data_IF_383843862956
#
_entry.id   IF_383843862956
#
_cell.length_a   1.000
_cell.length_b   1.000
_cell.length_c   1.000
_cell.angle_alpha   90.00
_cell.angle_beta   90.00
_cell.angle_gamma   90.00
#
_symmetry.space_group_name_H-M   'P 1'
#
loop_
_entity.id
_entity.type
_entity.pdbx_description
1 polymer ?
#
# COMPACT_ATOMS: atom_id res chain seq x y z
N UNK A 1 16.58 17.32 -19.16
CA UNK A 1 16.18 17.37 -18.49
C UNK A 1 15.82 16.24 -17.63
N UNK A 2 17.09 15.88 -16.68
CA UNK A 2 16.58 14.58 -16.32
C UNK A 2 15.48 14.47 -15.18
N UNK A 3 14.94 13.25 -14.69
CA UNK A 3 13.91 13.01 -13.78
C UNK A 3 14.85 12.99 -12.18
N UNK A 4 14.45 14.03 -11.73
CA UNK A 4 15.02 14.34 -10.69
C UNK A 4 14.40 12.93 -9.26
N UNK A 5 15.41 12.22 -9.52
CA UNK A 5 15.28 11.11 -8.46
C UNK A 5 15.15 11.69 -6.91
N UNK A 6 13.94 11.35 -6.41
CA UNK A 6 13.03 12.01 -5.32
C UNK A 6 13.30 11.20 -4.49
N UNK A 7 14.17 10.06 -4.27
CA UNK A 7 14.23 8.57 -3.53
C UNK A 7 15.00 8.86 -2.63
N UNK A 8 15.42 10.12 -2.72
CA UNK A 8 17.01 10.16 -1.89
C UNK A 8 16.75 9.77 0.04
N UNK A 9 15.79 9.72 0.18
CA UNK A 9 15.37 9.65 1.46
C UNK A 9 14.28 8.96 2.33
N UNK A 10 13.63 7.38 1.24
CA UNK A 10 13.30 6.92 1.96
C UNK A 10 13.86 5.16 2.50
N UNK A 11 13.60 5.47 3.86
CA UNK A 11 14.18 4.23 4.56
C UNK A 11 13.68 2.65 3.86
N UNK A 12 14.77 2.28 3.70
CA UNK A 12 14.82 1.18 3.02
C UNK A 12 13.60 -0.10 3.17
N UNK A 13 13.02 -0.40 2.32
CA UNK A 13 11.93 -1.25 1.76
C UNK A 13 12.56 -2.85 2.97
N UNK A 14 12.00 -3.32 3.33
CA UNK A 14 12.43 -4.24 4.38
C UNK A 14 12.47 -5.71 3.49
N UNK A 15 13.23 -5.95 4.17
CA UNK A 15 14.06 -7.51 3.58
C UNK A 15 12.55 -8.40 3.15
N UNK A 16 12.81 -9.25 2.35
CA UNK A 16 11.87 -10.00 1.98
C UNK A 16 12.32 -11.77 2.52
N UNK A 17 11.50 -12.35 3.55
CA UNK A 17 11.89 -13.21 4.11
C UNK A 17 10.57 -13.99 4.02
N UNK A 18 11.09 -15.56 4.17
CA UNK A 18 9.84 -16.36 4.23
C UNK A 18 9.58 -16.59 5.73
N UNK A 19 8.54 -16.57 6.05
CA UNK A 19 8.19 -16.86 7.30
C UNK A 19 7.69 -18.23 7.84
N UNK A 20 6.88 -18.54 6.64
CA UNK A 20 6.70 -20.17 6.91
C UNK A 20 6.45 -20.83 5.90
N UNK A 21 7.17 -22.13 5.77
CA UNK A 21 7.20 -23.06 4.42
C UNK A 21 5.79 -23.73 4.20
N UNK A 22 5.54 -24.00 3.08
CA UNK A 22 4.42 -24.96 2.32
C UNK A 22 4.25 -25.82 3.72
N UNK A 23 3.21 -26.04 4.03
CA UNK A 23 2.49 -26.62 4.60
C UNK A 23 3.28 -26.91 6.52
N UNK A 24 3.77 -26.02 6.28
CA UNK A 24 4.17 -26.00 8.37
C UNK A 24 3.81 -24.23 9.22
N UNK A 25 2.73 -23.81 8.78
CA UNK A 25 1.92 -22.95 8.80
C UNK A 25 1.02 -23.43 10.01
N UNK A 26 0.66 -23.04 11.22
CA UNK A 26 -0.55 -23.22 11.79
C UNK A 26 -1.74 -22.97 11.23
N UNK A 27 -2.49 -24.51 10.93
CA UNK A 27 -3.68 -24.44 9.94
C UNK A 27 -4.73 -23.23 10.60
N UNK A 28 -5.07 -22.61 11.70
CA UNK A 28 -5.76 -21.40 12.48
C UNK A 28 -5.25 -19.88 11.70
N UNK A 29 -3.76 -19.66 11.09
CA UNK A 29 -3.10 -19.44 10.96
C UNK A 29 -2.75 -18.63 9.07
N UNK A 30 -3.41 -20.05 8.61
CA UNK A 30 -3.86 -19.51 6.77
C UNK A 30 -4.12 -18.07 6.80
N UNK A 31 -3.34 -17.07 6.19
CA UNK A 31 -4.13 -15.68 6.17
C UNK A 31 -5.22 -16.25 4.98
N UNK A 32 -6.79 -15.83 5.40
CA UNK A 32 -7.72 -16.17 4.08
C UNK A 32 -7.49 -15.74 2.51
N UNK A 33 -6.37 -15.03 2.45
CA UNK A 33 -6.23 -14.39 1.08
C UNK A 33 -4.83 -14.89 0.62
N UNK A 34 -4.40 -15.85 0.98
CA UNK A 34 -3.23 -16.56 0.33
C UNK A 34 -4.43 -17.93 0.24
N UNK A 35 -4.47 -17.80 -1.44
CA UNK A 35 -5.15 -19.28 -1.91
C UNK A 35 -4.31 -20.58 -1.95
N UNK A 36 -4.49 -20.84 -0.83
CA UNK A 36 -3.95 -22.72 -1.05
C UNK A 36 -5.11 -23.48 -1.79
N UNK A 37 -4.55 -23.77 -2.99
CA UNK A 37 -5.15 -24.68 -3.33
C UNK A 37 -4.50 -26.31 -3.21
N UNK A 38 -5.04 -26.58 -2.00
CA UNK A 38 -4.23 -27.98 -1.93
C UNK A 38 -4.34 -29.11 -3.13
N UNK A 39 -5.15 -28.49 -3.71
CA UNK A 39 -5.21 -29.58 -4.90
C UNK A 39 -4.80 -29.21 -6.25
N UNK A 40 -3.95 -28.23 -5.96
CA UNK A 40 -3.07 -27.88 -7.28
C UNK A 40 -1.52 -28.42 -6.77
N UNK A 41 -1.21 -28.84 -8.21
CA UNK A 41 0.29 -29.07 -8.19
C UNK A 41 0.91 -27.35 -8.23
N UNK A 42 2.28 -27.38 -7.00
CA UNK A 42 2.93 -26.26 -7.26
C UNK A 42 3.55 -26.31 -8.69
N UNK A 43 3.49 -24.80 -8.84
CA UNK A 43 4.16 -24.21 -9.80
C UNK A 43 5.20 -23.69 -9.90
N UNK A 44 5.75 -23.76 -8.44
CA UNK A 44 7.21 -23.05 -8.32
C UNK A 44 7.33 -23.64 -6.97
N UNK A 45 9.03 -23.48 -6.68
CA UNK A 45 9.76 -23.93 -5.76
C UNK A 45 9.47 -22.85 -4.54
N UNK A 46 9.55 -22.88 -3.56
CA UNK A 46 9.76 -22.16 -2.51
C UNK A 46 10.77 -21.02 -3.04
N UNK A 47 12.15 -21.34 -3.13
CA UNK A 47 13.04 -20.84 -3.64
C UNK A 47 12.91 -19.91 -4.77
N UNK A 48 12.29 -20.28 -5.96
CA UNK A 48 11.60 -19.61 -6.87
C UNK A 48 10.47 -18.95 -6.54
N UNK A 49 9.66 -18.70 -5.40
CA UNK A 49 8.91 -18.08 -5.14
C UNK A 49 9.28 -16.65 -4.42
N UNK A 50 10.67 -16.97 -3.57
CA UNK A 50 10.98 -15.84 -2.55
C UNK A 50 11.84 -14.94 -3.88
N UNK A 51 12.38 -15.80 -4.72
CA UNK A 51 12.54 -14.73 -6.18
C UNK A 51 11.73 -14.09 -6.59
N UNK A 52 10.78 -14.26 -7.14
CA UNK A 52 9.54 -13.38 -7.35
C UNK A 52 8.90 -12.52 -6.24
N UNK A 53 9.05 -12.93 -4.98
CA UNK A 53 8.03 -12.04 -3.88
C UNK A 53 9.42 -10.69 -4.17
N UNK A 54 10.91 -11.00 -3.75
CA UNK A 54 11.98 -9.95 -3.79
C UNK A 54 11.54 -9.05 -5.25
N UNK A 55 11.34 -9.64 -6.37
CA UNK A 55 11.29 -8.94 -7.02
C UNK A 55 10.18 -8.04 -7.22
N UNK A 56 8.52 -8.16 -7.23
CA UNK A 56 7.73 -7.97 -6.83
C UNK A 56 7.74 -6.45 -6.04
N UNK A 57 8.15 -7.36 -5.01
CA UNK A 57 8.44 -5.72 -3.62
C UNK A 57 9.11 -4.73 -4.00
N UNK A 58 10.42 -5.19 -4.59
CA UNK A 58 11.37 -4.16 -5.23
C UNK A 58 10.69 -3.29 -6.66
N UNK A 59 9.60 -3.92 -7.30
CA UNK A 59 8.98 -3.41 -8.63
C UNK A 59 8.25 -2.17 -8.40
N UNK A 60 7.50 -2.77 -7.46
CA UNK A 60 5.97 -1.91 -6.88
C UNK A 60 6.30 -1.41 -5.57
N UNK A 61 7.55 -1.09 -5.10
CA UNK A 61 8.04 -0.62 -3.95
C UNK A 61 6.74 -0.92 -2.58
N UNK A 62 6.80 -2.20 -2.76
CA UNK A 62 5.65 -3.27 -1.52
C UNK A 62 4.16 -2.98 -1.84
N UNK A 63 3.56 -2.15 -3.09
CA UNK A 63 2.88 -1.82 -3.28
C UNK A 63 1.47 -2.76 -4.39
N UNK A 64 2.46 -3.60 -4.85
CA UNK A 64 1.71 -4.41 -5.80
C UNK A 64 2.07 -5.68 -6.13
N UNK A 65 1.56 -6.40 -5.38
CA UNK A 65 2.09 -7.84 -5.25
C UNK A 65 1.35 -8.75 -5.35
N UNK A 66 1.06 -10.14 -6.49
CA UNK A 66 0.25 -11.25 -7.07
C UNK A 66 0.13 -11.72 -6.29
N UNK A 67 -0.30 -12.22 -4.73
CA UNK A 67 -0.09 -13.10 -3.56
C UNK A 67 -1.18 -14.30 -4.11
N UNK A 68 -1.63 -14.36 -5.54
CA UNK A 68 -2.13 -15.88 -6.19
C UNK A 68 -0.95 -16.61 -6.56
N UNK A 69 0.13 -16.13 -6.95
CA UNK A 69 1.24 -16.91 -7.04
C UNK A 69 2.05 -17.15 -5.99
N UNK A 70 2.28 -17.19 -5.31
CA UNK A 70 3.04 -17.91 -3.62
C UNK A 70 2.16 -18.86 -2.83
N UNK A 71 2.75 -20.42 -2.80
CA UNK A 71 1.84 -21.13 -1.41
C UNK A 71 2.92 -20.59 -0.16
N UNK A 72 3.66 -20.46 -0.34
CA UNK A 72 4.83 -20.07 0.92
C UNK A 72 4.15 -18.62 1.74
N UNK A 73 4.22 -18.28 3.02
CA UNK A 73 3.64 -17.27 3.36
C UNK A 73 5.14 -16.61 3.57
N UNK A 74 5.19 -15.10 3.03
CA UNK A 74 6.50 -14.44 3.28
C UNK A 74 5.46 -13.23 4.48
N UNK A 75 6.94 -12.43 4.97
CA UNK A 75 6.45 -11.07 5.34
C UNK A 75 5.62 -10.13 5.40
N UNK A 76 5.51 -9.72 4.29
CA UNK A 76 4.52 -8.96 3.24
C UNK A 76 3.02 -9.98 3.20
N UNK A 77 2.19 -9.42 3.50
CA UNK A 77 0.89 -9.60 3.20
C UNK A 77 -0.60 -8.51 2.76
N UNK A 78 -1.60 -9.00 1.98
CA UNK A 78 -2.38 -8.22 2.03
C UNK A 78 -3.09 -8.43 3.23
N UNK A 79 -3.68 -6.54 3.40
CA UNK A 79 -4.52 -6.50 4.36
C UNK A 79 -5.99 -6.95 4.17
N UNK A 80 -6.75 -7.62 5.11
CA UNK A 80 -7.88 -7.48 5.34
C UNK A 80 -8.62 -6.91 5.78
N UNK A 81 -9.68 -5.61 4.94
CA UNK A 81 -10.18 -4.52 5.56
C UNK A 81 -11.49 -4.80 6.57
N UNK A 82 -11.48 -6.22 7.14
CA UNK A 82 -12.58 -6.77 7.65
C UNK A 82 -12.50 -7.50 8.55
N UNK A 83 -11.08 -7.85 8.90
CA UNK A 83 -10.35 -8.05 10.14
C UNK A 83 -10.01 -7.11 11.14
N UNK A 84 -9.93 -7.48 12.08
CA UNK A 84 -9.70 -6.70 13.49
C UNK A 84 -8.18 -6.83 14.04
N UNK A 85 -7.21 -7.70 12.83
CA UNK A 85 -6.05 -7.71 13.79
C UNK A 85 -5.17 -6.22 13.32
N UNK A 86 -5.53 -5.54 13.06
CA UNK A 86 -4.61 -4.30 12.61
C UNK A 86 -4.93 -3.13 13.57
N UNK A 87 -5.98 -3.25 13.68
CA UNK A 87 -6.45 -1.98 14.55
C UNK A 87 -6.83 -2.20 16.22
N UNK A 88 -6.26 -1.09 16.85
CA UNK A 88 -6.83 -1.32 18.41
C UNK A 88 -8.81 -0.83 18.54
N UNK A 89 -9.12 -1.08 18.85
CA UNK A 89 -10.93 -1.13 19.27
C UNK A 89 -10.65 0.04 20.05
N UNK A 90 -11.32 1.28 19.73
CA UNK A 90 -12.65 1.08 19.23
C UNK A 90 -12.38 1.03 17.20
N UNK A 91 -11.07 1.33 16.72
CA UNK A 91 -10.65 1.59 15.48
C UNK A 91 -10.86 0.26 14.86
N UNK A 92 -11.72 0.19 13.20
CA UNK A 92 -11.48 -1.15 12.81
C UNK A 92 -10.50 -0.87 11.97
N UNK A 93 -9.84 -2.14 11.06
CA UNK A 93 -9.04 -2.14 9.88
C UNK A 93 -8.94 -0.89 9.23
N UNK A 94 -10.51 -0.97 8.56
CA UNK A 94 -10.91 0.22 7.26
C UNK A 94 -10.64 1.15 8.03
N UNK A 95 -11.38 1.71 9.07
CA UNK A 95 -11.25 3.11 9.96
C UNK A 95 -9.34 3.45 9.74
N UNK A 96 -8.74 2.54 10.54
CA UNK A 96 -7.19 2.94 10.33
C UNK A 96 -6.99 3.09 8.85
N UNK A 97 -7.03 2.41 8.05
CA UNK A 97 -6.34 2.92 6.66
C UNK A 97 -6.75 3.88 5.90
N UNK A 98 -8.14 4.02 6.28
CA UNK A 98 -8.80 5.58 5.78
C UNK A 98 -8.02 6.64 6.24
N UNK A 99 -8.17 6.90 7.63
CA UNK A 99 -7.37 7.69 8.62
C UNK A 99 -6.07 8.07 8.27
N UNK A 100 -5.02 6.71 7.95
CA UNK A 100 -3.90 6.92 7.51
C UNK A 100 -3.45 7.31 6.47
N UNK A 101 -4.47 7.47 5.33
CA UNK A 101 -4.57 7.69 3.51
C UNK A 101 -5.13 8.72 3.63
N UNK A 102 -5.87 9.68 4.76
CA UNK A 102 -6.45 10.81 4.82
C UNK A 102 -5.70 12.04 4.83
N UNK A 103 -4.44 11.67 6.07
CA UNK A 103 -3.31 12.44 6.70
C UNK A 103 -2.38 12.46 5.08
N UNK A 104 -1.89 11.28 5.25
CA UNK A 104 -0.98 11.25 4.02
C UNK A 104 -1.61 12.07 2.74
N UNK A 105 -2.77 11.84 2.24
CA UNK A 105 -2.78 13.40 1.50
C UNK A 105 -3.03 14.65 1.72
N UNK A 106 -3.74 14.79 3.76
CA UNK A 106 -3.87 16.32 4.17
C UNK A 106 -2.01 16.80 3.73
N UNK A 107 -1.06 16.18 4.29
CA UNK A 107 0.82 16.59 4.22
C UNK A 107 0.88 16.87 2.38
N UNK A 108 0.64 15.56 1.56
CA UNK A 108 1.01 15.79 0.44
C UNK A 108 0.39 17.07 0.03
N UNK A 109 -0.73 17.77 -0.18
CA UNK A 109 -1.60 18.58 -0.50
C UNK A 109 -1.47 19.84 0.37
N UNK A 110 -0.84 19.94 1.39
CA UNK A 110 0.07 20.88 1.79
C UNK A 110 1.46 21.15 1.32
N UNK A 111 2.36 20.07 1.31
CA UNK A 111 3.50 20.42 0.63
C UNK A 111 3.56 20.79 -0.62
N UNK A 112 2.52 20.33 -2.12
CA UNK A 112 2.61 20.54 -3.21
C UNK A 112 1.49 21.27 -3.40
N UNK A 113 0.75 22.36 -2.60
CA UNK A 113 -0.24 23.47 -2.92
C UNK A 113 -1.22 22.52 -3.95
N UNK A 114 -1.69 21.63 -3.46
CA UNK A 114 -3.41 20.88 -4.08
C UNK A 114 -3.95 20.71 -3.16
N UNK A 115 -5.19 20.45 -3.75
CA UNK A 115 -7.11 19.99 -3.39
C UNK A 115 -7.42 18.56 -3.53
N UNK A 116 -6.94 17.81 -3.72
CA UNK A 116 -7.32 16.83 -3.62
C UNK A 116 -8.39 15.82 -2.35
N UNK A 117 -9.14 15.52 -2.80
CA UNK A 117 -10.08 14.87 -1.72
C UNK A 117 -9.81 13.53 -1.59
N UNK A 118 -9.88 13.02 -0.53
CA UNK A 118 -9.80 11.27 -0.42
C UNK A 118 -11.57 11.00 -0.60
N UNK A 119 -11.49 9.74 -1.62
CA UNK A 119 -12.35 8.85 -1.69
C UNK A 119 -12.42 7.78 -1.28
N UNK A 120 -11.54 6.69 -1.13
CA UNK A 120 -11.70 5.18 -0.95
C UNK A 120 -10.33 4.96 -0.61
N UNK A 121 -9.95 3.44 0.12
CA UNK A 121 -9.11 2.78 0.17
C UNK A 121 -9.22 1.69 -0.86
N UNK A 122 -8.50 1.03 -2.12
CA UNK A 122 -8.76 0.24 -3.07
C UNK A 122 -8.13 -0.85 -2.06
N UNK A 123 -6.85 -0.81 -2.04
CA UNK A 123 -5.81 -1.82 -1.32
C UNK A 123 -4.98 -1.44 -0.27
N UNK A 124 -4.77 -2.76 0.25
CA UNK A 124 -3.28 -2.44 1.24
C UNK A 124 -2.50 -3.49 1.61
N UNK A 125 -1.25 -3.48 1.31
CA UNK A 125 -0.48 -4.54 1.83
C UNK A 125 -0.12 -3.70 2.97
N UNK A 126 0.72 -5.16 3.93
CA UNK A 126 1.50 -4.39 5.35
C UNK A 126 2.87 -5.53 5.16
N UNK A 127 3.15 -5.04 6.22
CA UNK A 127 4.76 -5.60 6.76
C UNK A 127 5.42 -5.13 7.97
N UNK A 128 5.50 -6.24 8.83
CA UNK A 128 6.13 -6.01 10.37
C UNK A 128 7.05 -5.53 10.27
N UNK A 129 7.58 -4.33 10.93
CA UNK A 129 9.10 -4.33 11.74
C UNK A 129 8.53 -3.78 12.86
N UNK A 130 9.65 -2.80 13.38
CA UNK A 130 9.60 -2.27 14.89
C UNK A 130 8.26 -1.62 14.96
N UNK A 131 7.07 -1.50 14.40
CA UNK A 131 5.66 -1.32 14.09
C UNK A 131 5.08 -2.16 13.16
N UNK A 132 3.92 -1.59 12.35
CA UNK A 132 3.69 -2.16 11.29
C UNK A 132 3.60 -0.96 9.60
N UNK A 133 4.59 -1.30 8.99
CA UNK A 133 4.30 -0.64 7.80
C UNK A 133 3.06 -1.17 7.00
N UNK A 134 2.28 0.00 6.12
CA UNK A 134 1.56 -0.11 5.53
C UNK A 134 1.76 0.20 3.98
N UNK A 135 1.51 -0.20 3.07
CA UNK A 135 1.21 0.41 1.54
C UNK A 135 -0.09 0.48 1.37
N UNK A 136 -0.53 1.59 1.11
CA UNK A 136 -2.19 1.74 1.26
C UNK A 136 -1.75 2.06 -0.55
N UNK A 137 -3.04 1.84 -1.60
CA UNK A 137 -3.47 2.36 -2.31
C UNK A 137 -4.74 3.04 -2.26
N UNK A 138 -5.05 3.79 -2.47
CA UNK A 138 -6.65 4.80 -2.52
C UNK A 138 -7.10 5.64 -3.72
N UNK A 139 -8.21 6.17 -3.88
CA UNK A 139 -8.98 6.78 -4.46
C UNK A 139 -8.96 8.34 -3.73
N UNK A 140 -8.44 9.44 -4.84
CA UNK A 140 -9.03 10.24 -4.45
C UNK A 140 -9.52 11.03 -6.02
N UNK A 141 -10.04 11.79 -5.58
CA UNK A 141 -10.96 13.28 -6.45
C UNK A 141 -9.78 14.28 -6.93
N UNK A 142 -9.64 14.47 -8.29
CA UNK A 142 -8.90 15.49 -8.18
C UNK A 142 -9.36 17.04 -8.62
N UNK A 143 -9.67 18.37 -7.90
CA UNK A 143 -10.54 19.43 -7.99
C UNK A 143 -10.33 20.05 -9.59
N UNK A 144 -9.08 19.24 -10.24
CA UNK A 144 -9.35 19.66 -11.73
C UNK A 144 -10.35 19.52 -12.74
N UNK A 145 -10.54 18.54 -12.44
CA UNK A 145 -11.62 17.49 -13.64
C UNK A 145 -12.34 16.81 -12.80
N UNK A 146 -12.61 16.76 -11.42
CA UNK A 146 -13.47 15.81 -10.71
C UNK A 146 -13.34 13.98 -10.97
N UNK A 147 -12.27 13.67 -11.57
CA UNK A 147 -12.33 12.22 -11.90
C UNK A 147 -11.43 11.61 -10.79
N UNK A 148 -11.58 10.60 -10.04
CA UNK A 148 -11.14 9.48 -9.41
C UNK A 148 -9.54 9.26 -10.23
N UNK A 149 -8.59 9.34 -9.02
CA UNK A 149 -7.22 9.41 -9.45
C UNK A 149 -6.73 8.48 -8.38
N UNK A 150 -5.71 7.69 -8.56
CA UNK A 150 -5.37 6.54 -7.72
C UNK A 150 -3.63 7.36 -6.75
N UNK A 151 -3.52 7.37 -6.14
CA UNK A 151 -2.85 7.58 -5.06
C UNK A 151 -2.11 6.34 -4.23
N UNK A 152 -0.89 6.39 -3.96
CA UNK A 152 -0.04 5.49 -2.96
C UNK A 152 0.57 6.03 -1.67
N UNK A 153 0.25 5.40 -0.43
CA UNK A 153 0.97 6.00 0.38
C UNK A 153 1.30 5.00 1.20
N UNK A 154 2.51 5.31 2.11
CA UNK A 154 3.67 4.56 2.64
C UNK A 154 3.61 4.85 4.10
N UNK A 155 2.95 4.37 5.41
CA UNK A 155 2.84 4.57 6.73
C UNK A 155 3.51 3.43 7.48
N UNK A 156 4.40 4.18 8.50
CA UNK A 156 4.30 3.24 9.59
C UNK A 156 4.04 3.40 10.89
N UNK A 157 2.91 2.55 10.99
CA UNK A 157 2.30 2.72 12.81
C UNK A 157 2.83 2.24 13.66
N UNK A 158 2.52 2.44 14.86
CA UNK A 158 2.98 2.08 16.13
C UNK A 158 2.36 2.27 16.93
N UNK A 159 1.28 1.51 16.44
CA UNK A 159 -0.06 1.41 17.77
C UNK A 159 -0.45 1.99 18.81
N UNK A 160 -0.97 3.23 18.71
CA UNK A 160 -1.06 4.56 19.78
C UNK A 160 -0.24 5.34 19.83
N UNK A 161 1.48 5.54 19.65
CA UNK A 161 1.87 6.76 19.63
C UNK A 161 2.06 7.21 18.72
N UNK A 162 2.54 7.39 17.33
CA UNK A 162 2.89 8.39 16.36
C UNK A 162 2.56 7.69 14.91
N UNK A 163 2.28 8.15 14.16
CA UNK A 163 2.41 7.56 12.89
C UNK A 163 3.18 8.36 11.78
N UNK A 164 4.21 7.44 11.34
CA UNK A 164 5.43 8.08 10.57
C UNK A 164 4.83 7.88 8.75
N UNK A 165 4.23 9.20 8.33
CA UNK A 165 4.04 9.50 6.70
C UNK A 165 5.51 9.58 5.80
N UNK A 166 5.65 8.61 5.75
CA UNK A 166 6.85 8.41 5.00
C UNK A 166 6.74 8.75 2.93
N UNK A 167 5.48 8.35 2.76
CA UNK A 167 5.50 8.66 1.19
C UNK A 167 3.95 8.68 0.85
N UNK A 168 3.81 9.71 0.36
CA UNK A 168 1.99 9.92 -0.70
C UNK A 168 2.64 10.84 -1.64
N UNK A 169 1.94 10.41 -2.76
CA UNK A 169 1.77 10.37 -4.15
C UNK A 169 1.32 9.88 -5.32
N UNK A 170 0.68 10.02 -6.32
CA UNK A 170 -0.12 9.81 -7.74
C UNK A 170 0.84 8.21 -8.18
N UNK A 171 -0.10 7.22 -7.94
CA UNK A 171 0.39 6.14 -8.66
C UNK A 171 1.23 6.05 -9.92
N UNK A 172 2.18 5.83 -9.82
CA UNK A 172 3.17 5.89 -11.09
C UNK A 172 1.83 4.94 -12.42
N UNK A 173 2.62 5.77 -13.57
CA UNK A 173 2.44 5.10 -14.87
C UNK A 173 0.25 4.70 -14.36
N UNK A 174 -0.21 5.38 -13.76
CA UNK A 174 -1.41 5.62 -14.21
C UNK A 174 -1.84 6.28 -15.49
N UNK A 175 -2.96 6.28 -16.52
CA UNK A 175 -3.33 6.63 -17.78
C UNK A 175 -3.82 8.23 -17.26
N UNK A 176 -4.35 8.19 -16.38
CA UNK A 176 -4.78 10.23 -15.56
C UNK A 176 -4.30 10.72 -15.37
N UNK A 177 -3.79 12.11 -15.66
CA UNK A 177 -2.98 12.72 -15.38
C UNK A 177 -3.33 13.76 -14.08
N UNK A 178 -2.44 13.41 -12.91
CA UNK A 178 -2.85 14.18 -11.78
C UNK A 178 -2.53 15.89 -12.00
N UNK A 179 -3.65 16.73 -11.64
CA UNK A 179 -3.21 18.15 -11.17
C UNK A 179 -3.52 19.22 -10.07
N UNK A 180 -4.50 18.01 -9.61
CA UNK A 180 -4.54 18.79 -7.94
C UNK A 180 -4.85 20.20 -7.69
N UNK A 181 -5.08 21.18 -8.97
CA UNK A 181 -5.85 22.26 -8.57
C UNK A 181 -7.15 22.92 -9.32
N UNK A 182 -7.81 23.48 -8.45
CA UNK A 182 -8.91 23.68 -9.39
C UNK A 182 -8.85 24.34 -10.59
N UNK A 183 -9.42 24.32 -11.75
CA UNK A 183 -9.28 24.88 -12.83
C UNK A 183 -10.18 26.36 -12.75
N UNK A 184 -9.75 27.22 -11.91
CA UNK A 184 -10.06 28.70 -11.74
C UNK A 184 -10.51 28.89 -13.45
N UNK A 185 -11.60 29.18 -13.80
CA UNK A 185 -11.88 30.18 -15.16
C UNK A 185 -11.11 31.70 -15.05
N UNK A 186 -9.71 31.35 -15.63
CA UNK A 186 -9.69 32.71 -15.46
C UNK A 186 -10.34 33.48 -16.98
N UNK A 187 -11.94 34.20 -16.36
CA UNK A 187 -12.70 35.10 -16.67
C UNK A 187 -11.77 36.22 -16.34
N UNK A 188 -11.32 36.49 -17.54
CA UNK A 188 -10.59 37.91 -17.87
C UNK A 188 -11.83 39.08 -17.45
N UNK A 189 -11.74 39.82 -17.04
CA UNK A 189 -12.20 41.38 -16.74
C UNK A 189 -12.74 41.66 -18.28
#
# INVERSE_FOLDING_TARGET
MGEVDIDGRSPMLGRVYLSYEVGSFPKNLIPPHIRRDENKEPKYTTQQECVMMRRQVRKSKGFDIDFTQFRSVFNYRPVNFDCKEYSLAPETTRGLLERLSRNSLKNYNKEWFTEYEFLNVVKANSYMCSGRMYFITFEVRDPYDNLPKLFQARVRYYYDVTDDYILCRPKPNQKVKCVGTSRKHKSWA
#
